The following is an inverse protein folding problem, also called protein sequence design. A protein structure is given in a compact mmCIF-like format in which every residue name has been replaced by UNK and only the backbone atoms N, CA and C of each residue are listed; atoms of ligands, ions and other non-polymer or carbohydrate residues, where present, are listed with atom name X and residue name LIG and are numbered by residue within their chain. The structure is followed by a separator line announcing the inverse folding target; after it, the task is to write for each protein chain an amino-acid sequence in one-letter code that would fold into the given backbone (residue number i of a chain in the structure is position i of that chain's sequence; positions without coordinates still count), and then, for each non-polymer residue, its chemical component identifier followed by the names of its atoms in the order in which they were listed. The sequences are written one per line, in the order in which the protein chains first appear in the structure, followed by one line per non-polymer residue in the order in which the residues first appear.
data_IF_500881584435
#
_entry.id   IF_500881584435
#
_cell.length_a   1.000
_cell.length_b   1.000
_cell.length_c   1.000
_cell.angle_alpha   90.00
_cell.angle_beta   90.00
_cell.angle_gamma   90.00
#
_symmetry.space_group_name_H-M   'P 1'
#
loop_
_entity.id
_entity.type
_entity.pdbx_description
1 polymer ?
#
# COMPACT_ATOMS: atom_id res chain seq x y z
N UNK A 1 14.44 23.24 -25.56
CA UNK A 1 13.88 23.10 -23.97
C UNK A 1 12.44 22.96 -24.63
N UNK A 2 11.69 21.71 -24.28
CA UNK A 2 10.39 21.30 -24.45
C UNK A 2 9.91 21.88 -23.00
N UNK A 3 8.33 22.42 -23.20
CA UNK A 3 7.35 22.68 -21.98
C UNK A 3 6.83 21.62 -21.40
N UNK A 4 7.03 21.73 -20.34
CA UNK A 4 6.36 20.26 -19.92
C UNK A 4 4.76 20.81 -19.19
N UNK A 5 3.64 20.02 -20.10
CA UNK A 5 2.39 20.61 -20.12
C UNK A 5 1.98 19.73 -18.59
N UNK A 6 1.80 20.89 -17.77
CA UNK A 6 1.24 20.89 -16.36
C UNK A 6 -0.13 20.73 -16.48
N UNK A 7 -1.18 20.00 -16.62
CA UNK A 7 -2.38 19.65 -16.59
C UNK A 7 -2.97 19.83 -15.29
N UNK A 8 -3.41 20.64 -14.25
CA UNK A 8 -4.58 20.76 -13.35
C UNK A 8 -5.29 19.46 -13.43
N UNK A 9 -5.28 18.63 -12.89
CA UNK A 9 -6.57 17.75 -12.29
C UNK A 9 -6.98 18.31 -11.55
N UNK A 10 -8.51 19.06 -11.61
CA UNK A 10 -9.56 19.46 -10.80
C UNK A 10 -10.21 17.70 -9.91
N UNK A 11 -9.89 17.74 -8.83
CA UNK A 11 -10.74 16.58 -7.92
C UNK A 11 -11.76 17.22 -7.51
N UNK A 12 -12.50 16.29 -8.08
CA UNK A 12 -13.91 16.47 -7.35
C UNK A 12 -14.14 15.77 -6.06
N UNK A 13 -14.89 15.94 -4.70
CA UNK A 13 -14.96 15.85 -3.64
C UNK A 13 -15.70 14.18 -3.78
N UNK A 14 -14.83 13.87 -2.75
CA UNK A 14 -15.04 12.22 -2.61
C UNK A 14 -14.47 12.79 -1.54
N UNK A 15 -15.94 11.98 -0.44
CA UNK A 15 -16.21 11.96 1.04
C UNK A 15 -14.91 11.10 1.71
N UNK A 16 -14.04 12.30 2.84
CA UNK A 16 -12.90 11.99 3.30
C UNK A 16 -12.76 11.04 4.27
N UNK A 17 -12.37 10.14 3.73
CA UNK A 17 -11.93 8.45 4.65
C UNK A 17 -10.91 9.48 5.85
N UNK A 18 -11.37 9.62 6.64
CA UNK A 18 -10.12 10.03 7.45
C UNK A 18 -8.85 8.75 7.91
N UNK A 19 -7.80 9.29 8.19
CA UNK A 19 -6.86 7.74 8.18
C UNK A 19 -7.16 6.85 9.48
N UNK A 20 -8.72 7.68 10.41
CA UNK A 20 -9.06 6.91 11.59
C UNK A 20 -9.77 5.22 11.11
N UNK A 21 -10.32 5.47 9.91
CA UNK A 21 -11.01 4.36 9.41
C UNK A 21 -10.13 3.22 8.21
N UNK A 22 -9.06 2.86 8.49
CA UNK A 22 -8.91 2.03 7.96
C UNK A 22 -8.55 0.97 8.75
N UNK A 23 -9.34 -0.25 7.97
CA UNK A 23 -10.17 -1.36 8.86
C UNK A 23 -9.05 -2.32 8.66
N UNK A 24 -8.59 -3.72 8.93
CA UNK A 24 -7.97 -4.76 8.27
C UNK A 24 -9.06 -5.49 7.45
N UNK A 25 -8.04 -5.80 5.93
CA UNK A 25 -9.35 -6.65 5.18
C UNK A 25 -9.16 -7.84 5.76
N UNK A 26 -10.01 -8.15 5.80
CA UNK A 26 -10.81 -9.72 5.62
C UNK A 26 -10.12 -10.71 5.32
N UNK A 27 -9.13 -10.40 4.26
CA UNK A 27 -8.34 -11.42 3.25
C UNK A 27 -7.38 -11.56 4.19
N UNK A 28 -6.60 -10.97 4.83
CA UNK A 28 -5.69 -10.77 5.84
C UNK A 28 -5.73 -10.99 7.12
N UNK A 29 -6.82 -11.23 7.63
CA UNK A 29 -7.33 -12.21 9.11
C UNK A 29 -6.24 -13.05 9.34
N UNK A 30 -6.46 -14.19 7.74
CA UNK A 30 -5.48 -15.33 8.30
C UNK A 30 -4.30 -14.98 8.71
N UNK A 31 -3.67 -13.72 8.31
CA UNK A 31 -2.24 -13.59 8.65
C UNK A 31 -2.19 -13.43 9.91
N UNK A 32 -2.87 -12.87 10.80
CA UNK A 32 -3.21 -12.17 12.06
C UNK A 32 -3.24 -13.43 13.01
N UNK A 33 -3.80 -14.41 12.33
CA UNK A 33 -4.73 -15.62 13.25
C UNK A 33 -2.99 -16.65 13.05
N UNK A 34 -1.79 -16.61 12.08
CA UNK A 34 -0.75 -17.05 11.82
C UNK A 34 -0.01 -16.15 12.53
N UNK A 35 0.50 -15.38 13.31
CA UNK A 35 0.96 -14.56 13.98
C UNK A 35 0.72 -14.67 15.88
N UNK A 36 -1.21 -14.60 15.73
CA UNK A 36 -1.15 -14.94 17.53
C UNK A 36 -0.94 -16.11 18.22
N UNK A 37 -0.76 -17.07 17.17
CA UNK A 37 -0.51 -18.82 17.77
C UNK A 37 0.27 -18.67 18.45
N UNK A 38 1.56 -17.32 18.57
CA UNK A 38 2.25 -17.87 19.49
C UNK A 38 2.34 -17.23 20.57
N UNK A 39 1.00 -16.33 21.08
CA UNK A 39 0.67 -15.68 22.46
C UNK A 39 -0.04 -15.82 23.30
N UNK A 40 -0.78 -17.08 22.99
CA UNK A 40 -1.24 -17.86 24.58
C UNK A 40 -2.76 -17.11 24.59
N UNK A 41 -3.44 -17.64 25.69
CA UNK A 41 -5.10 -17.25 25.67
C UNK A 41 -5.38 -16.11 26.14
N UNK A 42 -4.81 -14.76 25.43
CA UNK A 42 -5.55 -13.58 25.12
C UNK A 42 -6.28 -13.00 23.90
N UNK A 43 -6.31 -14.42 23.60
CA UNK A 43 -6.82 -13.88 21.75
C UNK A 43 -8.34 -13.15 20.93
N UNK A 44 -8.97 -13.02 22.41
CA UNK A 44 -9.89 -11.69 22.07
C UNK A 44 -9.88 -10.48 22.35
N UNK A 45 -9.41 -9.96 23.64
CA UNK A 45 -9.32 -9.27 24.31
C UNK A 45 -8.35 -8.24 23.12
N UNK A 46 -7.44 -9.09 22.65
CA UNK A 46 -6.79 -8.25 21.41
C UNK A 46 -6.82 -8.06 20.29
N UNK A 47 -8.11 -8.57 20.00
CA UNK A 47 -8.28 -9.22 18.65
C UNK A 47 -8.59 -7.75 18.04
N UNK A 48 -9.14 -6.76 18.54
CA UNK A 48 -9.40 -5.36 17.99
C UNK A 48 -8.34 -4.08 18.27
N UNK A 49 -7.69 -4.20 19.70
CA UNK A 49 -6.81 -3.37 19.28
C UNK A 49 -5.26 -3.60 18.33
N UNK A 50 -5.06 -4.57 18.05
CA UNK A 50 -3.88 -5.80 17.16
C UNK A 50 -4.70 -5.29 15.60
N UNK A 51 -5.62 -5.75 15.09
CA UNK A 51 -6.36 -5.21 14.07
C UNK A 51 -6.25 -3.67 13.49
N UNK A 52 -6.47 -3.03 14.80
CA UNK A 52 -6.08 -1.37 14.08
C UNK A 52 -4.97 -0.95 13.94
N UNK A 53 -3.49 -1.52 14.91
CA UNK A 53 -2.49 -1.73 14.57
C UNK A 53 -1.96 -2.21 13.35
N UNK A 54 -2.70 -3.30 12.88
CA UNK A 54 -2.50 -4.34 11.65
C UNK A 54 -2.67 -3.92 10.39
N UNK A 55 -4.08 -2.92 10.48
CA UNK A 55 -5.07 -2.30 9.70
C UNK A 55 -3.67 -1.07 8.49
N UNK A 56 -2.78 -0.39 9.86
CA UNK A 56 -1.93 0.45 9.18
C UNK A 56 -1.18 -0.17 8.88
N UNK A 57 -0.52 -1.40 8.61
CA UNK A 57 1.01 -2.18 8.02
C UNK A 57 0.37 -2.67 6.25
N UNK A 58 -1.21 -2.44 6.38
CA UNK A 58 -1.85 -2.97 5.00
C UNK A 58 -1.84 -1.79 4.06
N UNK A 59 -1.23 -0.51 4.12
CA UNK A 59 -1.36 0.29 3.42
C UNK A 59 -0.96 0.39 1.40
N UNK A 60 -0.12 -0.09 1.51
CA UNK A 60 0.09 -0.88 0.16
C UNK A 60 -0.81 -1.90 -0.76
N UNK A 61 -1.01 -3.13 0.25
CA UNK A 61 -1.92 -3.83 0.34
C UNK A 61 -3.31 -3.43 -0.23
N UNK A 62 -3.66 -2.17 0.56
CA UNK A 62 -5.02 -1.45 0.60
C UNK A 62 -5.25 -0.63 -0.75
N UNK A 63 -4.10 -0.73 -1.33
CA UNK A 63 -4.67 0.22 -3.29
C UNK A 63 -5.80 -0.12 -3.68
N UNK A 64 -6.07 -1.66 -3.39
CA UNK A 64 -7.33 -1.76 -4.20
C UNK A 64 -8.70 -1.33 -3.56
N UNK A 65 -8.33 -0.82 -2.01
CA UNK A 65 -9.77 -0.78 -1.11
C UNK A 65 -9.52 0.39 -0.73
N UNK A 66 -8.81 1.44 -0.78
CA UNK A 66 -8.95 2.64 0.08
C UNK A 66 -8.89 3.73 -1.28
N UNK A 67 -9.35 4.92 -1.36
CA UNK A 67 -8.88 5.62 -1.82
C UNK A 67 -7.98 6.49 -1.75
N UNK A 68 -6.64 6.99 -2.58
CA UNK A 68 -5.58 7.51 -2.39
C UNK A 68 -5.37 8.62 -1.64
N UNK A 69 -6.49 9.29 -1.23
CA UNK A 69 -6.13 10.52 -0.32
C UNK A 69 -5.53 9.81 1.28
N UNK A 70 -5.66 8.41 1.43
CA UNK A 70 -5.92 7.58 2.94
C UNK A 70 -4.40 7.89 3.01
N UNK A 71 -3.38 7.26 1.59
CA UNK A 71 -2.52 7.06 1.91
C UNK A 71 -1.06 8.46 2.43
N UNK A 72 -1.55 9.61 2.25
CA UNK A 72 -0.71 10.58 2.07
C UNK A 72 0.24 11.14 3.25
N UNK A 73 0.19 10.05 4.34
CA UNK A 73 0.99 10.83 5.90
C UNK A 73 1.69 9.42 6.26
N UNK A 74 1.41 8.18 5.63
CA UNK A 74 2.01 7.13 6.13
C UNK A 74 3.45 6.88 5.94
N UNK A 75 4.34 6.84 7.18
CA UNK A 75 6.07 6.43 7.17
C UNK A 75 6.04 5.40 7.94
N UNK A 76 5.89 3.98 7.70
CA UNK A 76 6.16 2.64 8.39
C UNK A 76 7.97 3.26 8.69
N UNK A 77 8.27 2.56 10.02
CA UNK A 77 9.67 2.91 10.68
C UNK A 77 9.52 1.28 10.24
N UNK A 78 10.82 0.47 9.93
CA UNK A 78 11.24 -0.67 9.45
C UNK A 78 11.52 -1.15 11.42
N UNK A 79 10.38 -2.40 11.63
CA UNK A 79 10.57 -2.97 12.93
C UNK A 79 11.42 -4.67 13.12
N UNK A 80 12.11 -4.73 14.33
CA UNK A 80 12.47 -5.91 14.22
C UNK A 80 11.69 -6.94 15.16
N UNK A 81 10.42 -6.25 14.91
CA UNK A 81 9.39 -7.08 15.58
C UNK A 81 8.88 -8.55 14.97
N UNK A 82 9.51 -9.51 15.16
CA UNK A 82 8.64 -10.74 14.36
C UNK A 82 7.90 -11.12 13.68
N UNK A 83 6.43 -10.79 14.37
CA UNK A 83 5.14 -10.67 14.33
C UNK A 83 4.57 -10.10 13.55
N UNK A 84 5.04 -8.61 12.96
CA UNK A 84 5.10 -7.83 12.20
C UNK A 84 5.33 -7.98 10.44
N UNK A 85 6.87 -8.23 10.78
CA UNK A 85 7.64 -8.56 9.70
C UNK A 85 6.83 -10.26 8.81
N UNK A 86 6.12 -10.80 9.77
CA UNK A 86 5.55 -12.18 9.73
C UNK A 86 4.00 -11.71 8.80
N UNK A 87 3.58 -10.90 9.16
CA UNK A 87 2.39 -10.36 8.59
C UNK A 87 2.81 -9.11 7.91
N UNK A 88 3.56 -8.69 7.35
CA UNK A 88 3.57 -8.03 6.71
C UNK A 88 4.20 -8.80 5.02
N UNK A 89 4.89 -10.11 4.89
CA UNK A 89 5.33 -11.21 4.86
C UNK A 89 4.17 -11.81 3.90
N UNK A 90 2.87 -12.43 4.73
CA UNK A 90 2.31 -12.74 4.41
C UNK A 90 1.07 -12.56 3.79
N UNK A 91 0.98 -10.97 3.97
CA UNK A 91 -0.06 -10.14 3.23
C UNK A 91 0.21 -10.02 1.88
N UNK A 92 1.63 -9.87 1.37
CA UNK A 92 2.01 -9.81 0.01
C UNK A 92 2.43 -10.90 -0.45
N UNK A 93 2.31 -11.83 0.23
CA UNK A 93 1.66 -13.25 -0.57
C UNK A 93 0.56 -13.23 -0.71
N UNK A 94 -0.32 -12.67 0.08
CA UNK A 94 -1.57 -13.05 -0.37
C UNK A 94 -2.21 -11.81 -1.59
N UNK A 95 -1.66 -11.23 -1.65
CA UNK A 95 -1.92 -9.91 -2.74
C UNK A 95 -0.96 -10.18 -3.99
N UNK A 96 0.01 -11.47 -4.10
CA UNK A 96 0.57 -11.15 -5.00
C UNK A 96 1.57 -10.65 -5.47
N UNK A 97 1.94 -9.92 -4.71
CA UNK A 97 2.94 -9.09 -4.74
C UNK A 97 4.81 -9.51 -4.29
N UNK A 98 4.66 -10.73 -3.59
CA UNK A 98 5.71 -11.00 -3.50
C UNK A 98 5.60 -12.96 -3.76
N UNK A 99 6.48 -12.94 -4.51
CA UNK A 99 6.87 -14.95 -4.72
C UNK A 99 8.04 -15.56 -4.13
N UNK A 100 8.07 -16.14 -3.21
CA UNK A 100 9.01 -16.78 -2.41
C UNK A 100 9.66 -15.12 -1.38
N UNK A 101 10.86 -14.91 -1.86
CA UNK A 101 11.40 -13.71 -1.42
C UNK A 101 11.61 -12.46 -2.56
N UNK A 102 10.88 -12.90 -3.66
CA UNK A 102 10.80 -11.90 -4.89
C UNK A 102 9.45 -10.67 -4.72
N UNK A 103 9.76 -9.87 -4.84
CA UNK A 103 9.16 -9.15 -5.28
C UNK A 103 8.80 -8.61 -6.51
N UNK A 104 7.20 -8.67 -6.68
CA UNK A 104 6.18 -8.72 -8.08
C UNK A 104 5.84 -7.31 -8.19
N UNK A 105 6.40 -6.65 -9.04
CA UNK A 105 6.52 -5.23 -8.93
C UNK A 105 4.81 -4.80 -10.15
N UNK A 106 5.01 -5.86 -11.10
CA UNK A 106 4.08 -5.52 -12.09
C UNK A 106 2.72 -6.07 -11.23
N UNK A 107 2.49 -6.65 -10.49
CA UNK A 107 1.16 -6.55 -9.48
C UNK A 107 0.90 -5.28 -8.50
N UNK A 108 1.84 -4.61 -8.53
CA UNK A 108 1.96 -3.53 -7.82
C UNK A 108 1.52 -2.52 -8.88
N UNK A 109 2.28 -2.64 -9.48
CA UNK A 109 1.86 -1.17 -10.82
C UNK A 109 0.58 -1.99 -11.41
N UNK A 110 -0.24 -2.99 -11.35
CA UNK A 110 -1.57 -3.39 -11.52
C UNK A 110 -2.22 -2.67 -10.59
N UNK A 111 -2.31 -3.18 -9.58
CA UNK A 111 -3.12 -2.73 -8.26
C UNK A 111 -3.15 -0.92 -8.53
N UNK A 112 -1.63 -0.49 -8.81
CA UNK A 112 -1.06 1.07 -8.14
C UNK A 112 -2.33 1.88 -9.18
N UNK A 113 -2.11 1.18 -10.42
CA UNK A 113 -2.89 1.77 -11.77
C UNK A 113 -4.64 1.68 -11.47
N UNK A 114 -4.88 0.49 -11.11
CA UNK A 114 -6.58 0.58 -11.05
C UNK A 114 -6.91 1.34 -9.95
N UNK A 115 -5.90 2.03 -8.51
CA UNK A 115 -6.54 2.88 -7.95
C UNK A 115 -6.28 4.24 -8.50
N UNK A 116 -5.29 4.61 -9.43
CA UNK A 116 -5.13 5.95 -10.12
C UNK A 116 -6.17 6.02 -10.77
N UNK A 117 -7.01 4.68 -11.49
CA UNK A 117 -7.88 5.08 -12.08
C UNK A 117 -9.28 5.21 -11.63
N UNK A 118 -9.34 4.64 -10.44
CA UNK A 118 -10.73 5.40 -9.59
C UNK A 118 -10.59 6.47 -9.28
N UNK A 119 -9.66 7.45 -8.80
CA UNK A 119 -9.33 8.68 -8.64
C UNK A 119 -9.56 9.50 -9.69
N UNK A 120 -8.89 9.11 -10.64
CA UNK A 120 -8.72 9.86 -12.04
C UNK A 120 -10.16 10.18 -13.23
N UNK A 121 -10.93 8.74 -13.22
CA UNK A 121 -11.71 8.84 -13.72
C UNK A 121 -10.99 7.67 -15.31
N UNK A 122 -12.13 6.74 -14.93
CA UNK A 122 -12.15 5.04 -15.95
C UNK A 122 -12.27 5.90 -17.58
N UNK A 123 -11.85 6.85 -17.94
CA UNK A 123 -11.96 7.52 -19.49
C UNK A 123 -10.56 6.72 -20.28
N UNK A 124 -10.55 6.96 -21.95
CA UNK A 124 -9.48 7.00 -22.29
C UNK A 124 -8.08 7.59 -21.84
N UNK A 125 -7.79 8.91 -21.71
CA UNK A 125 -6.74 9.48 -21.56
C UNK A 125 -6.61 9.08 -20.02
N UNK A 126 -7.30 9.05 -19.02
CA UNK A 126 -7.21 8.96 -17.83
C UNK A 126 -6.68 7.44 -17.22
N UNK A 127 -7.04 6.29 -18.22
CA UNK A 127 -6.57 5.32 -17.77
C UNK A 127 -4.91 5.02 -18.32
N UNK A 128 -4.72 5.81 -19.78
CA UNK A 128 -2.94 6.04 -19.77
C UNK A 128 -2.35 6.98 -19.29
N UNK A 129 -2.83 7.41 -18.57
CA UNK A 129 -1.91 8.59 -17.67
C UNK A 129 -1.47 7.83 -16.00
N UNK A 130 -2.81 7.10 -15.73
CA UNK A 130 -2.90 5.91 -14.69
C UNK A 130 -1.88 5.08 -15.21
N UNK A 131 -1.89 4.23 -16.00
CA UNK A 131 -0.39 3.55 -16.31
C UNK A 131 0.51 4.11 -16.50
N UNK A 132 0.74 5.11 -16.97
CA UNK A 132 2.01 5.65 -17.13
C UNK A 132 2.55 6.47 -15.52
N UNK A 133 1.28 6.99 -15.05
CA UNK A 133 2.03 7.17 -13.69
C UNK A 133 2.18 6.13 -12.45
N UNK A 134 1.41 4.67 -12.76
CA UNK A 134 1.65 3.77 -11.76
C UNK A 134 3.28 3.03 -12.54
N UNK A 135 3.51 2.81 -13.57
CA UNK A 135 4.79 2.14 -14.02
C UNK A 135 5.98 3.10 -13.31
N UNK A 136 5.86 4.65 -13.72
CA UNK A 136 6.22 5.55 -13.33
C UNK A 136 7.31 5.56 -11.62
N UNK A 137 5.82 5.48 -10.62
CA UNK A 137 5.89 5.20 -9.28
C UNK A 137 7.08 4.08 -9.02
N UNK A 138 6.28 2.94 -9.78
CA UNK A 138 7.02 1.66 -9.18
C UNK A 138 8.81 1.38 -9.80
N UNK A 139 8.39 1.99 -11.05
CA UNK A 139 10.23 2.46 -11.59
C UNK A 139 10.86 2.94 -10.32
N UNK A 140 10.68 4.02 -9.48
CA UNK A 140 11.56 4.63 -8.43
C UNK A 140 11.22 3.98 -7.86
N UNK A 141 10.89 2.69 -7.08
CA UNK A 141 10.73 2.33 -6.05
C UNK A 141 11.39 0.86 -6.10
N UNK A 142 11.63 0.17 -7.10
CA UNK A 142 12.57 -1.19 -7.16
C UNK A 142 13.53 -1.20 -6.46
N UNK A 143 13.92 -0.27 -6.52
CA UNK A 143 15.78 -0.02 -6.60
C UNK A 143 16.40 -0.06 -4.60
N UNK A 144 15.62 -0.78 -4.16
CA UNK A 144 15.70 -0.84 -3.34
C UNK A 144 16.61 -2.00 -2.42
N UNK A 145 17.91 -1.83 -2.11
CA UNK A 145 18.70 -2.98 -2.10
C UNK A 145 19.02 -3.64 -0.44
N UNK A 146 18.11 -4.63 0.01
CA UNK A 146 17.89 -4.55 1.34
C UNK A 146 18.20 -6.50 1.72
N UNK A 147 18.56 -6.48 2.75
CA UNK A 147 19.30 -7.97 3.30
C UNK A 147 17.73 -9.42 3.35
N UNK A 148 16.94 -8.31 4.24
CA UNK A 148 15.49 -8.47 5.03
C UNK A 148 14.52 -8.38 3.99
N UNK A 149 13.85 -8.63 3.91
CA UNK A 149 12.76 -8.90 2.75
C UNK A 149 11.73 -8.47 3.58
N UNK A 150 10.80 -8.47 4.73
CA UNK A 150 10.28 -7.43 5.52
C UNK A 150 10.76 -6.16 5.63
N UNK A 151 12.01 -5.63 5.75
CA UNK A 151 12.62 -4.23 5.44
C UNK A 151 12.32 -4.03 4.20
N UNK A 152 12.58 -4.32 2.90
CA UNK A 152 12.31 -4.14 1.67
C UNK A 152 10.86 -3.71 1.75
N UNK A 153 10.36 -4.62 1.63
CA UNK A 153 8.66 -4.65 1.70
C UNK A 153 8.02 -3.22 2.11
N UNK A 154 8.78 -2.53 3.67
CA UNK A 154 8.20 -1.53 4.36
C UNK A 154 9.00 -0.27 3.39
N UNK A 155 10.28 -0.33 2.87
CA UNK A 155 11.13 0.45 1.81
C UNK A 155 10.40 0.85 0.58
N UNK A 156 9.59 0.09 -0.21
CA UNK A 156 8.84 -0.53 -1.07
C UNK A 156 7.87 0.43 -0.84
N UNK A 157 6.85 0.15 0.30
CA UNK A 157 5.56 0.54 0.51
C UNK A 157 5.57 2.25 1.09
N UNK A 158 6.73 2.55 1.73
CA UNK A 158 6.92 4.06 1.93
C UNK A 158 7.53 4.97 0.81
N UNK A 159 8.32 4.48 -0.13
CA UNK A 159 8.55 4.77 -1.65
C UNK A 159 7.22 5.39 -2.24
N UNK A 160 6.44 3.85 -2.29
CA UNK A 160 5.02 4.34 -2.85
C UNK A 160 4.20 5.33 -2.23
N UNK A 161 3.93 5.38 -1.19
CA UNK A 161 3.19 6.09 -0.12
C UNK A 161 3.64 7.74 -0.54
N UNK A 162 4.96 8.01 -0.61
CA UNK A 162 5.91 9.72 -0.57
C UNK A 162 5.01 10.21 -2.31
N UNK A 163 5.11 8.94 -2.64
CA UNK A 163 5.13 9.06 -4.57
C UNK A 163 3.60 9.40 -5.14
N UNK A 164 2.28 8.90 -4.02
CA UNK A 164 1.21 9.02 -4.05
C UNK A 164 0.82 10.37 -3.27
N UNK A 165 1.78 10.79 -2.21
CA UNK A 165 1.89 11.83 -1.73
C UNK A 165 2.01 13.44 -2.48
N UNK A 166 2.75 13.04 -3.41
CA UNK A 166 2.93 14.42 -3.87
C UNK A 166 2.05 14.57 -5.16
N UNK A 167 1.40 13.41 -5.44
CA UNK A 167 0.15 13.22 -6.65
C UNK A 167 -0.94 14.63 -6.34
N UNK A 168 -0.79 14.16 -4.90
CA UNK A 168 -1.65 15.27 -4.24
C UNK A 168 -1.38 16.89 -3.73
N UNK A 169 -0.63 16.98 -3.84
CA UNK A 169 0.09 18.32 -3.79
C UNK A 169 0.55 18.95 -5.23
N UNK A 170 -0.23 18.61 -5.95
CA UNK A 170 -0.52 19.17 -7.32
C UNK A 170 -1.94 19.42 -7.89
#
# INVERSE_FOLDING_TARGET
MKPLLVILVVIWNVEYIRSEQMMLDARLEHCLWNTSKANGPYEAYFRNQIKDEYARLQIVTGLTRYHLSVFGNYHITPTNNPSYNAFLICSWHTYGYLHGTEIIYDSIEMALKEALIRAVGASGPGTQLSKLQARNIVRQCRDVSQQYIATRIIHVQNCIHRNIGYLKSL
#
